data_IF_648907309275
#
_entry.id   IF_648907309275
#
_cell.length_a   1.000
_cell.length_b   1.000
_cell.length_c   1.000
_cell.angle_alpha   90.00
_cell.angle_beta   90.00
_cell.angle_gamma   90.00
#
_symmetry.space_group_name_H-M   'P 1'
#
loop_
_entity.id
_entity.type
_entity.pdbx_description
1 polymer ?
#
# COMPACT_ATOMS: atom_id res chain seq x y z
N UNK A 1 16.24 -1.08 -23.23
CA UNK A 1 15.90 -0.30 -22.59
C UNK A 1 14.64 -1.43 -21.94
N UNK A 2 14.14 -1.09 -20.83
CA UNK A 2 13.36 -2.41 -19.99
C UNK A 2 11.96 -2.65 -21.16
N UNK A 3 12.11 -4.02 -21.27
CA UNK A 3 10.78 -3.91 -22.11
C UNK A 3 9.65 -3.52 -21.86
N UNK A 4 9.49 -3.40 -20.17
CA UNK A 4 8.02 -3.60 -19.58
C UNK A 4 7.67 -1.84 -19.09
N UNK A 5 8.79 -0.33 -20.12
CA UNK A 5 8.71 0.93 -19.44
C UNK A 5 7.03 1.23 -19.92
N UNK A 6 6.80 0.90 -20.81
CA UNK A 6 5.04 1.29 -21.22
C UNK A 6 4.36 0.97 -20.34
N UNK A 7 4.27 -0.16 -19.84
CA UNK A 7 3.23 -1.02 -19.19
C UNK A 7 3.44 -0.32 -18.00
N UNK A 8 4.60 0.54 -17.33
CA UNK A 8 4.90 0.55 -15.76
C UNK A 8 3.59 2.36 -16.21
N UNK A 9 4.35 3.04 -17.51
CA UNK A 9 3.94 4.33 -17.57
C UNK A 9 2.43 4.17 -17.68
N UNK A 10 2.14 3.07 -18.87
CA UNK A 10 0.43 3.25 -18.21
C UNK A 10 -0.06 3.05 -17.17
N UNK A 11 0.15 1.90 -16.23
CA UNK A 11 -0.53 2.05 -14.87
C UNK A 11 -0.09 2.91 -14.39
N UNK A 12 0.86 3.84 -14.57
CA UNK A 12 0.91 5.61 -13.87
C UNK A 12 0.11 6.18 -14.05
N UNK A 13 -0.26 6.36 -15.95
CA UNK A 13 -1.69 7.25 -16.31
C UNK A 13 -2.73 6.85 -15.46
N UNK A 14 -2.62 5.67 -15.37
CA UNK A 14 -4.44 5.06 -14.57
C UNK A 14 -4.50 5.11 -13.11
N UNK A 15 -3.19 4.94 -12.71
CA UNK A 15 -3.25 5.31 -11.31
C UNK A 15 -3.33 6.98 -10.53
N UNK A 16 -2.80 7.92 -11.81
CA UNK A 16 -3.14 9.54 -11.22
C UNK A 16 -4.46 10.10 -12.57
N UNK A 17 -4.83 9.69 -13.43
CA UNK A 17 -6.31 10.15 -13.96
C UNK A 17 -7.86 9.27 -13.90
N UNK A 18 -7.51 8.08 -13.32
CA UNK A 18 -9.05 7.17 -13.39
C UNK A 18 -9.02 7.93 -12.23
N UNK A 19 -10.88 7.51 -12.51
CA UNK A 19 -11.53 7.56 -10.73
C UNK A 19 -11.96 6.29 -10.48
N UNK A 20 -11.48 5.14 -11.25
CA UNK A 20 -11.07 3.94 -10.47
C UNK A 20 -9.92 3.12 -11.10
N UNK A 21 -8.96 3.22 -10.66
CA UNK A 21 -8.04 2.92 -11.28
C UNK A 21 -7.95 1.31 -11.40
N UNK A 22 -8.59 0.63 -10.54
CA UNK A 22 -8.68 -1.11 -10.03
C UNK A 22 -9.28 -1.24 -11.16
N UNK A 23 -9.91 -1.05 -12.66
CA UNK A 23 -10.70 -1.42 -13.34
C UNK A 23 -9.73 -1.53 -14.67
N UNK A 24 -8.50 -0.94 -15.05
CA UNK A 24 -7.60 -1.25 -15.97
C UNK A 24 -6.41 -1.88 -14.86
N UNK A 25 -5.80 -1.74 -13.98
CA UNK A 25 -5.03 -3.02 -12.89
C UNK A 25 -5.44 -4.29 -13.13
N UNK A 26 -7.05 -4.55 -12.83
CA UNK A 26 -7.33 -6.12 -12.75
C UNK A 26 -7.65 -6.70 -14.36
N UNK A 27 -7.80 -5.79 -15.41
CA UNK A 27 -7.63 -6.07 -16.92
C UNK A 27 -6.71 -6.43 -17.12
N UNK A 28 -5.69 -6.12 -16.65
CA UNK A 28 -4.02 -6.18 -17.05
C UNK A 28 -3.43 -7.68 -16.30
N UNK A 29 -3.98 -7.74 -15.08
CA UNK A 29 -3.01 -8.81 -14.11
C UNK A 29 -2.54 -10.12 -14.78
N UNK A 30 -3.37 -10.50 -15.70
CA UNK A 30 -3.50 -11.80 -16.01
C UNK A 30 -2.74 -11.75 -17.51
N UNK A 31 -2.00 -10.86 -17.97
CA UNK A 31 -0.83 -10.51 -18.87
C UNK A 31 0.38 -11.07 -18.92
N UNK A 32 0.86 -11.13 -19.55
CA UNK A 32 2.10 -12.44 -19.44
C UNK A 32 3.50 -11.50 -19.39
N UNK A 33 3.49 -10.21 -18.95
CA UNK A 33 4.54 -9.06 -18.44
C UNK A 33 3.89 -9.16 -16.80
N UNK A 34 3.27 -9.97 -16.17
CA UNK A 34 2.84 -10.14 -14.79
C UNK A 34 3.78 -11.35 -14.53
N UNK A 35 3.82 -12.23 -15.61
CA UNK A 35 4.80 -13.68 -15.22
C UNK A 35 6.16 -13.31 -14.84
N UNK A 36 6.64 -12.49 -15.20
CA UNK A 36 8.04 -11.83 -15.37
C UNK A 36 8.69 -10.47 -14.11
N UNK A 37 9.61 -10.90 -13.83
CA UNK A 37 10.17 -9.74 -13.00
C UNK A 37 10.32 -8.10 -13.96
N UNK A 38 9.92 -7.24 -13.30
CA UNK A 38 9.47 -6.84 -11.49
C UNK A 38 8.10 -6.89 -11.75
N UNK A 39 6.98 -7.11 -11.98
CA UNK A 39 5.58 -7.51 -12.09
C UNK A 39 5.11 -8.63 -11.31
N UNK A 40 6.18 -9.90 -11.42
CA UNK A 40 5.61 -10.93 -11.08
C UNK A 40 5.50 -10.70 -9.19
N UNK A 41 5.78 -9.86 -8.76
CA UNK A 41 5.64 -8.96 -7.51
C UNK A 41 4.51 -8.88 -7.08
N UNK A 42 3.96 -8.01 -8.10
CA UNK A 42 2.31 -7.73 -7.87
C UNK A 42 1.04 -9.06 -8.30
N UNK A 43 1.62 -10.10 -9.22
CA UNK A 43 0.92 -10.93 -9.71
C UNK A 43 0.93 -11.64 -8.44
N UNK A 44 1.78 -12.15 -7.45
CA UNK A 44 1.85 -12.83 -6.18
C UNK A 44 1.27 -12.27 -5.55
N UNK A 45 0.20 -11.14 -5.44
CA UNK A 45 -0.63 -10.78 -4.59
C UNK A 45 -2.03 -11.46 -4.86
N UNK A 46 -2.29 -11.94 -5.84
CA UNK A 46 -3.89 -12.46 -6.12
C UNK A 46 -4.05 -14.12 -5.21
N UNK A 47 -2.94 -14.74 -5.27
CA UNK A 47 -2.47 -16.50 -4.63
C UNK A 47 -2.25 -16.05 -2.83
N UNK A 48 -2.21 -14.84 -2.91
CA UNK A 48 -1.82 -14.62 -0.68
C UNK A 48 -3.35 -14.04 -0.78
N UNK A 49 -3.56 -15.35 0.25
CA UNK A 49 -5.23 -15.40 0.89
C UNK A 49 -4.52 -14.22 2.23
N UNK A 50 -5.87 -13.94 2.53
CA UNK A 50 -5.70 -13.10 3.73
C UNK A 50 -7.29 -13.42 4.95
N UNK A 51 -7.57 -13.57 5.59
CA UNK A 51 -8.23 -13.20 6.95
C UNK A 51 -9.47 -13.02 6.58
N UNK A 52 -10.41 -13.99 6.01
CA UNK A 52 -12.00 -13.49 5.65
C UNK A 52 -12.59 -12.97 6.78
N UNK A 53 -12.18 -12.72 8.29
CA UNK A 53 -12.69 -11.98 9.32
C UNK A 53 -11.96 -10.40 9.07
N UNK A 54 -10.66 -9.90 8.96
CA UNK A 54 -10.38 -9.04 8.79
C UNK A 54 -10.38 -8.43 7.32
N UNK A 55 -10.29 -9.02 6.16
CA UNK A 55 -10.03 -9.16 5.07
C UNK A 55 -11.02 -9.87 4.03
N UNK A 56 -12.80 -9.73 4.10
CA UNK A 56 -13.69 -10.47 3.60
C UNK A 56 -13.88 -10.65 2.39
N UNK A 57 -12.84 -9.36 1.81
CA UNK A 57 -12.03 -9.36 -0.32
C UNK A 57 -11.22 -10.88 -0.80
N UNK A 58 -10.82 -11.62 0.70
CA UNK A 58 -10.31 -12.70 0.31
C UNK A 58 -9.04 -12.60 -0.25
N UNK A 59 -8.23 -12.07 -0.94
CA UNK A 59 -6.74 -11.57 -1.01
C UNK A 59 -6.24 -10.26 -1.18
N UNK A 60 -4.59 -10.47 -0.52
CA UNK A 60 -4.19 -9.21 -1.18
C UNK A 60 -4.43 -8.21 -2.51
N UNK A 61 -4.56 -8.96 -3.58
CA UNK A 61 -4.53 -7.99 -4.79
C UNK A 61 -6.46 -7.60 -4.57
N UNK A 62 -6.75 -7.96 -4.24
CA UNK A 62 -8.47 -7.30 -4.24
C UNK A 62 -8.26 -6.58 -3.63
N UNK A 63 -7.85 -6.72 -2.19
CA UNK A 63 -7.60 -5.35 -1.11
C UNK A 63 -6.93 -4.52 -1.53
N UNK A 64 -5.92 -4.71 -2.46
CA UNK A 64 -4.62 -3.68 -2.80
C UNK A 64 -5.94 -2.58 -4.09
N UNK A 65 -6.57 -3.41 -4.77
CA UNK A 65 -7.70 -2.76 -5.46
C UNK A 65 -8.66 -1.93 -4.92
N UNK A 66 -9.22 -2.50 -4.00
CA UNK A 66 -9.79 -1.39 -3.06
C UNK A 66 -9.42 0.33 -2.48
N UNK A 67 -8.04 -0.61 -2.09
CA UNK A 67 -7.09 0.83 -1.36
C UNK A 67 -6.93 1.92 -2.41
N UNK A 68 -6.10 1.10 -3.87
CA UNK A 68 -6.10 2.35 -4.95
C UNK A 68 -7.19 3.33 -4.70
N UNK A 69 -8.44 2.43 -5.50
CA UNK A 69 -10.03 3.31 -6.07
C UNK A 69 -10.25 4.46 -4.78
N UNK A 70 -9.87 3.98 -3.33
CA UNK A 70 -10.12 4.96 -2.23
C UNK A 70 -8.91 6.25 -2.29
N UNK A 71 -7.85 5.61 -2.66
CA UNK A 71 -6.58 6.52 -2.63
C UNK A 71 -7.13 7.40 -3.93
N UNK A 72 -7.82 7.15 -5.39
CA UNK A 72 -8.03 8.04 -6.05
C UNK A 72 -9.16 8.66 -5.72
N UNK A 73 -10.06 8.66 -4.72
CA UNK A 73 -10.91 9.67 -4.31
C UNK A 73 -10.14 10.96 -3.72
N UNK A 74 -9.16 10.55 -2.91
CA UNK A 74 -8.82 11.57 -1.73
C UNK A 74 -7.21 12.31 -2.29
N UNK A 75 -6.29 11.58 -3.57
CA UNK A 75 -5.07 12.15 -3.69
C UNK A 75 -4.41 13.36 -3.90
N UNK A 76 -5.69 14.07 -4.04
CA UNK A 76 -5.54 15.79 -4.14
C UNK A 76 -4.77 16.66 -2.67
N UNK A 77 -5.14 15.63 -1.71
CA UNK A 77 -5.08 15.91 -0.72
C UNK A 77 -3.26 15.76 -0.23
N UNK A 78 -2.62 14.61 -1.01
CA UNK A 78 -1.38 14.12 -0.73
C UNK A 78 -0.26 15.28 -1.40
N UNK A 79 0.51 15.46 -0.43
CA UNK A 79 2.10 16.53 -1.03
C UNK A 79 2.33 16.22 -2.33
N UNK A 80 2.40 14.40 -2.59
CA UNK A 80 3.02 14.07 -3.85
C UNK A 80 1.63 13.04 -4.05
N UNK A 81 0.81 13.29 -5.33
CA UNK A 81 -0.08 12.50 -5.84
C UNK A 81 0.61 11.38 -6.36
N UNK A 82 2.30 11.59 -7.13
CA UNK A 82 2.40 9.90 -7.43
C UNK A 82 2.70 9.15 -6.40
N UNK A 83 3.56 9.75 -5.35
CA UNK A 83 4.09 8.74 -4.51
C UNK A 83 3.34 7.86 -3.82
N UNK A 84 2.15 8.80 -3.40
CA UNK A 84 1.38 8.43 -2.47
C UNK A 84 0.45 7.46 -3.26
N UNK A 85 -0.14 6.98 -4.71
CA UNK A 85 -1.28 6.18 -5.59
C UNK A 85 -0.07 5.21 -5.96
N UNK A 86 1.09 5.31 -6.08
CA UNK A 86 2.33 4.00 -5.98
C UNK A 86 2.16 3.63 -4.70
N UNK A 87 2.44 4.36 -3.63
CA UNK A 87 2.21 3.29 -2.50
C UNK A 87 1.17 2.64 -2.05
N UNK A 88 -0.43 3.50 -2.43
CA UNK A 88 -1.35 2.58 -2.66
C UNK A 88 -0.87 1.08 -3.18
N UNK A 89 -0.95 1.27 -4.26
CA UNK A 89 -1.18 -0.28 -4.94
C UNK A 89 0.61 -1.26 -4.14
N UNK A 90 1.51 -0.93 -3.52
CA UNK A 90 2.72 -1.69 -3.38
C UNK A 90 2.38 -1.84 -2.00
N UNK A 91 1.33 -0.94 -0.96
CA UNK A 91 1.44 -1.45 0.21
C UNK A 91 1.66 -2.68 0.94
N UNK A 92 0.98 -3.97 0.39
CA UNK A 92 1.29 -4.87 0.93
C UNK A 92 1.63 -5.88 -0.41
N UNK A 93 3.00 -5.66 -1.15
CA UNK A 93 3.96 -6.18 -1.84
C UNK A 93 4.72 -7.12 -1.13
N UNK A 94 4.80 -6.85 0.02
CA UNK A 94 5.49 -7.76 0.92
C UNK A 94 4.50 -9.39 1.48
N UNK A 95 3.22 -9.30 1.31
CA UNK A 95 2.74 -10.01 2.55
C UNK A 95 3.37 -11.33 1.08
N UNK A 96 3.28 -11.42 0.42
CA UNK A 96 3.58 -12.73 -0.33
C UNK A 96 4.60 -13.84 0.07
N UNK A 97 5.36 -13.07 0.76
CA UNK A 97 6.96 -13.96 0.98
C UNK A 97 7.01 -14.11 2.71
N UNK A 98 5.67 -12.93 3.20
CA UNK A 98 5.91 -13.03 4.88
C UNK A 98 4.74 -13.65 5.23
N UNK A 99 3.74 -13.98 4.47
CA UNK A 99 2.39 -14.61 4.82
C UNK A 99 2.77 -16.10 4.84
N UNK A 100 2.20 -16.49 6.27
CA UNK A 100 2.50 -17.87 7.04
C UNK A 100 0.84 -18.23 7.74
N UNK A 101 0.14 -19.47 6.80
CA UNK A 101 -0.81 -20.16 7.25
C UNK A 101 -0.58 -21.39 8.54
N UNK A 102 -1.66 -21.25 9.51
CA UNK A 102 -0.79 -21.77 10.41
C UNK A 102 -2.65 -22.37 11.14
N UNK A 103 -3.06 -23.69 10.63
CA UNK A 103 -5.00 -24.00 10.55
C UNK A 103 -5.37 -22.88 10.04
N UNK A 104 -6.19 -22.06 10.75
CA UNK A 104 -7.11 -21.17 10.77
C UNK A 104 -6.60 -19.76 10.62
N UNK A 105 -5.16 -19.73 11.35
CA UNK A 105 -4.50 -18.81 11.08
C UNK A 105 -4.03 -18.00 10.14
N UNK A 106 -4.07 -16.60 9.22
CA UNK A 106 -3.04 -16.43 8.83
C UNK A 106 -2.53 -15.21 9.15
N UNK A 107 -1.09 -15.17 9.02
CA UNK A 107 -0.72 -14.37 9.43
C UNK A 107 0.93 -13.42 8.42
N UNK A 108 1.16 -11.94 7.88
CA UNK A 108 2.03 -11.36 7.44
C UNK A 108 2.88 -10.64 8.02
N UNK A 109 3.63 -11.27 9.02
CA UNK A 109 4.69 -10.72 10.15
C UNK A 109 5.76 -9.49 9.29
N UNK A 110 5.70 -8.53 9.73
CA UNK A 110 6.87 -7.12 8.99
C UNK A 110 7.06 -6.88 7.68
N UNK A 111 6.05 -7.99 6.89
CA UNK A 111 5.32 -7.50 5.62
C UNK A 111 5.25 -5.95 5.25
N UNK A 112 5.10 -5.50 6.14
CA UNK A 112 5.51 -3.51 5.90
C UNK A 112 7.26 -2.95 5.81
N UNK A 113 8.12 -3.69 6.50
CA UNK A 113 9.30 -3.75 5.92
C UNK A 113 10.30 -4.30 4.90
N UNK A 114 9.71 -5.52 4.55
CA UNK A 114 9.89 -6.29 3.48
C UNK A 114 9.15 -5.55 1.93
N UNK A 115 8.06 -5.18 2.17
CA UNK A 115 7.36 -4.58 1.61
C UNK A 115 7.88 -3.06 1.04
N UNK A 116 8.48 -2.63 1.86
CA UNK A 116 9.40 -1.07 1.73
C UNK A 116 10.34 -1.77 0.78
N UNK A 117 11.34 -2.20 1.07
CA UNK A 117 12.42 -2.49 0.12
C UNK A 117 11.98 -3.36 -1.26
N UNK A 118 10.89 -4.66 -1.47
CA UNK A 118 10.21 -4.49 -2.56
C UNK A 118 10.12 -3.44 -3.47
N UNK A 119 9.31 -2.56 -3.00
CA UNK A 119 9.30 -1.06 -3.42
C UNK A 119 10.13 -0.65 -4.15
N UNK A 120 11.35 -0.46 -3.62
CA UNK A 120 12.67 0.08 -4.15
C UNK A 120 13.19 -0.57 -5.34
N UNK A 121 13.32 -1.75 -4.98
CA UNK A 121 13.40 -2.56 -5.95
C UNK A 121 12.26 -3.09 -7.36
N UNK A 122 11.61 -2.54 -7.34
CA UNK A 122 10.37 -2.49 -8.05
C UNK A 122 10.50 -1.17 -8.65
N UNK A 123 10.90 -0.21 -8.08
CA UNK A 123 10.54 1.36 -8.98
C UNK A 123 11.72 1.70 -9.88
N UNK A 124 12.98 1.47 -8.98
CA UNK A 124 14.46 1.51 -9.51
C UNK A 124 14.54 0.50 -10.63
N UNK A 125 13.39 -0.66 -11.48
CA UNK A 125 13.88 -1.39 -12.46
C UNK A 125 13.00 0.14 -13.79
N UNK A 126 12.68 1.19 -13.30
CA UNK A 126 11.67 1.79 -14.35
C UNK A 126 11.98 3.36 -14.04
N UNK A 127 12.68 3.74 -13.35
CA UNK A 127 13.03 5.28 -13.03
C UNK A 127 14.65 4.94 -12.06
N UNK A 128 14.95 6.33 -12.35
CA UNK A 128 16.39 6.87 -11.47
C UNK A 128 15.69 8.04 -9.96
N UNK A 129 14.45 8.54 -10.11
CA UNK A 129 14.24 9.77 -9.46
C UNK A 129 14.08 8.81 -8.10
N UNK A 130 15.26 9.29 -7.42
CA UNK A 130 15.62 8.60 -5.64
C UNK A 130 14.81 8.94 -4.72
N UNK A 131 13.86 10.70 -4.76
CA UNK A 131 13.35 11.09 -4.31
C UNK A 131 11.62 10.33 -4.17
N UNK A 132 11.45 10.26 -4.99
CA UNK A 132 10.01 9.18 -5.47
C UNK A 132 10.03 7.97 -5.03
N UNK A 133 11.13 7.46 -5.18
CA UNK A 133 11.22 6.11 -4.59
C UNK A 133 11.36 5.78 -3.28
N UNK A 134 12.04 6.88 -2.20
CA UNK A 134 12.32 7.02 -0.73
C UNK A 134 11.24 7.38 -0.86
N UNK A 135 10.06 8.56 -1.10
CA UNK A 135 9.08 8.58 -0.29
C UNK A 135 7.39 7.42 -0.73
N UNK A 136 7.65 6.75 -1.40
CA UNK A 136 7.09 5.43 -1.82
C UNK A 136 7.28 4.48 -0.61
N UNK A 137 8.83 4.52 -0.71
CA UNK A 137 9.49 3.21 0.33
C UNK A 137 8.99 3.45 1.94
N UNK A 138 8.78 4.82 2.06
CA UNK A 138 8.78 5.56 2.99
C UNK A 138 7.16 5.31 3.90
N UNK A 139 6.06 5.98 2.64
CA UNK A 139 4.85 5.32 3.10
C UNK A 139 4.40 3.63 3.26
N UNK A 140 4.99 2.75 2.52
CA UNK A 140 4.96 1.53 2.94
C UNK A 140 6.02 0.90 3.90
N UNK A 141 6.95 1.65 4.17
CA UNK A 141 7.90 1.04 5.69
C UNK A 141 6.60 1.44 6.92
N UNK A 142 5.98 2.34 6.97
CA UNK A 142 5.08 3.21 7.76
C UNK A 142 3.27 2.98 7.68
N UNK A 143 3.10 2.58 6.45
CA UNK A 143 1.47 2.10 5.99
C UNK A 143 0.98 1.57 7.83
N UNK A 144 1.49 0.57 8.15
CA UNK A 144 0.55 -0.65 9.82
C UNK A 144 0.92 0.80 10.77
N UNK A 145 1.23 1.73 10.77
CA UNK A 145 1.42 2.59 12.32
C UNK A 145 0.46 3.16 12.60
N UNK A 146 -1.06 3.35 12.21
CA UNK A 146 -2.02 3.82 12.67
C UNK A 146 -2.46 2.65 13.41
N UNK A 147 -2.34 0.85 13.04
CA UNK A 147 -2.91 0.19 13.78
C UNK A 147 -1.81 0.27 15.31
N UNK A 148 -0.78 0.26 14.98
CA UNK A 148 0.42 0.08 15.87
C UNK A 148 0.36 1.17 16.69
N UNK A 149 0.05 2.37 16.59
CA UNK A 149 0.38 3.39 17.52
C UNK A 149 -1.40 3.43 18.56
N UNK A 150 -2.45 3.13 17.63
CA UNK A 150 -3.59 3.51 18.10
C UNK A 150 -3.51 2.03 19.76
N UNK A 151 -3.44 0.90 18.86
CA UNK A 151 -3.42 -0.25 19.86
C UNK A 151 -2.47 -0.38 20.84
N UNK A 152 -1.11 0.21 20.40
CA UNK A 152 0.07 0.57 21.59
C UNK A 152 0.68 -0.74 21.23
N UNK A 153 0.84 -1.19 20.23
CA UNK A 153 1.78 -2.21 19.68
C UNK A 153 2.90 -2.02 19.94
N UNK A 154 4.30 -3.14 20.54
CA UNK A 154 5.32 -2.45 20.27
C UNK A 154 6.50 -1.88 18.93
N UNK A 155 5.74 -2.36 18.37
CA UNK A 155 6.11 -1.54 16.64
C UNK A 155 6.22 -0.73 16.73
N UNK A 156 5.18 0.34 16.99
CA UNK A 156 4.73 1.90 16.37
C UNK A 156 5.90 2.46 16.83
N UNK A 157 6.29 3.55 15.99
CA UNK A 157 8.04 3.93 15.65
C UNK A 157 7.61 5.27 15.46
N UNK A 158 7.36 6.56 15.97
CA UNK A 158 6.37 7.87 16.11
C UNK A 158 8.24 8.52 15.92
N UNK A 159 8.74 8.49 16.25
CA UNK A 159 10.25 9.44 16.32
C UNK A 159 10.20 9.16 15.04
N UNK A 160 10.47 7.79 14.69
CA UNK A 160 10.93 6.93 12.99
C UNK A 160 10.22 7.85 12.00
N UNK A 161 8.71 7.91 12.23
CA UNK A 161 7.94 8.10 10.97
C UNK A 161 8.21 9.37 10.80
N UNK A 162 8.34 10.63 11.90
CA UNK A 162 8.32 12.50 11.91
C UNK A 162 9.83 12.49 11.60
N UNK A 163 10.93 11.39 11.66
CA UNK A 163 12.36 11.98 11.14
C UNK A 163 12.58 11.68 9.70
N UNK A 164 11.52 10.75 9.38
CA UNK A 164 11.62 10.37 7.58
C UNK A 164 10.98 10.73 6.89
N UNK A 165 9.51 11.60 6.86
CA UNK A 165 9.06 11.95 6.12
C UNK A 165 7.67 12.92 7.00
N UNK A 166 6.62 12.56 6.45
CA UNK A 166 5.29 13.33 6.91
C UNK A 166 4.18 12.80 7.59
N UNK A 167 4.06 12.46 8.67
CA UNK A 167 3.03 11.80 9.08
C UNK A 167 1.31 11.38 8.85
N UNK A 168 0.98 12.85 7.96
CA UNK A 168 0.02 13.14 7.38
C UNK A 168 0.02 12.16 5.93
N UNK A 169 0.72 12.15 5.35
CA UNK A 169 0.76 10.97 3.72
C UNK A 169 0.51 9.68 4.37
N UNK A 170 1.22 9.50 5.62
CA UNK A 170 1.08 7.95 6.28
C UNK A 170 -0.74 8.29 6.96
N UNK A 171 -1.21 8.92 7.47
CA UNK A 171 -2.57 8.78 8.04
C UNK A 171 -3.20 9.05 6.48
N UNK A 172 -3.04 9.34 5.73
CA UNK A 172 -3.89 9.77 4.41
C UNK A 172 -4.17 8.05 3.26
N UNK A 173 -2.97 7.30 3.34
CA UNK A 173 -2.63 6.02 3.02
C UNK A 173 -3.35 5.16 4.29
N UNK A 174 -2.97 5.21 5.14
CA UNK A 174 -3.52 4.34 6.23
C UNK A 174 -5.46 4.67 5.99
N UNK A 175 -6.20 5.34 5.73
CA UNK A 175 -7.38 6.01 6.12
C UNK A 175 -7.92 5.15 4.66
N UNK A 176 -6.99 5.25 3.35
CA UNK A 176 -7.34 4.37 2.30
C UNK A 176 -7.43 2.69 2.75
N UNK A 177 -6.07 2.56 3.30
CA UNK A 177 -6.03 0.89 3.43
C UNK A 177 -7.05 0.71 4.57
N UNK A 178 -7.52 1.45 5.52
CA UNK A 178 -8.72 1.17 6.34
C UNK A 178 -10.32 1.05 5.69
N UNK A 179 -10.61 2.39 4.47
CA UNK A 179 -11.42 2.19 3.66
C UNK A 179 -11.94 1.14 2.85
N UNK A 180 -10.75 0.93 2.03
CA UNK A 180 -10.38 -0.27 1.03
C UNK A 180 -10.76 -1.94 1.40
N UNK A 181 -11.48 -2.17 2.60
CA UNK A 181 -12.27 -3.44 3.06
C UNK A 181 -13.77 -3.36 2.85
N UNK A 182 -14.28 -4.80 3.14
CA UNK A 182 -15.58 -5.09 2.91
C UNK A 182 -16.73 -4.78 4.27
N UNK A 183 -17.11 -4.20 4.56
CA UNK A 183 -17.77 -3.70 6.21
C UNK A 183 -17.57 -2.53 6.60
N UNK A 184 -16.02 -1.52 6.36
CA UNK A 184 -15.71 -0.36 7.17
C UNK A 184 -16.92 0.48 7.51
N UNK A 185 -16.48 0.71 8.72
CA UNK A 185 -17.73 2.11 9.52
C UNK A 185 -16.59 3.21 9.07
N UNK A 186 -16.87 4.33 7.99
CA UNK A 186 -16.04 5.20 7.76
C UNK A 186 -15.72 6.42 8.70
N UNK A 187 -17.25 6.60 9.70
CA UNK A 187 -17.06 7.65 10.52
C UNK A 187 -15.74 7.16 11.46
N UNK A 188 -15.94 5.57 11.80
CA UNK A 188 -14.87 5.44 12.90
C UNK A 188 -13.76 5.35 12.49
N UNK A 189 -13.68 4.89 11.40
CA UNK A 189 -12.23 5.31 10.45
C UNK A 189 -11.54 6.61 10.54
N UNK A 190 -12.37 7.12 9.81
CA UNK A 190 -12.02 8.96 9.77
C UNK A 190 -11.38 9.30 11.39
N UNK A 191 -11.99 8.50 12.46
CA UNK A 191 -12.09 8.71 14.33
C UNK A 191 -10.41 8.53 14.67
N UNK A 192 -10.29 7.52 13.85
CA UNK A 192 -9.05 6.96 14.18
C UNK A 192 -7.82 7.21 13.91
N UNK A 193 -7.94 7.48 12.19
CA UNK A 193 -6.62 8.69 11.37
C UNK A 193 -6.96 10.10 12.49
N UNK A 194 -7.61 10.26 12.98
CA UNK A 194 -7.38 11.83 13.59
C UNK A 194 -7.02 11.69 15.15
N UNK A 195 -7.65 10.49 15.58
CA UNK A 195 -6.68 10.13 17.03
C UNK A 195 -4.70 9.59 16.83
N UNK A 196 -4.89 9.25 15.52
CA UNK A 196 -3.36 9.02 15.47
C UNK A 196 -2.34 10.23 15.20
N UNK A 197 -3.15 11.15 14.57
CA UNK A 197 -2.48 12.37 14.15
C UNK A 197 -2.00 13.16 15.29
N UNK A 198 -3.03 13.48 16.48
CA UNK A 198 -3.11 13.51 17.51
C UNK A 198 -2.08 13.50 18.40
N UNK A 199 -1.78 11.60 18.27
CA UNK A 199 -1.06 11.14 19.62
C UNK A 199 0.47 11.38 18.58
N UNK A 200 0.23 11.48 17.53
CA UNK A 200 2.08 11.64 16.49
C UNK A 200 2.37 13.13 16.75
N UNK A 201 1.75 13.66 16.94
CA UNK A 201 1.79 15.49 16.93
C UNK A 201 2.21 15.24 18.78
N UNK A 202 1.78 14.79 19.39
CA UNK A 202 1.67 14.84 21.26
C UNK A 202 3.26 14.52 21.76
N UNK A 203 3.71 12.89 20.53
CA UNK A 203 5.24 12.15 20.80
C UNK A 203 6.43 12.62 19.81
#
# INVERSE_FOLDING_TARGET
MNPYKDLFQEINYHLLDDKEPSKYLNSIINHKEFEMYPFNMLYKLKDTKQSLRYHPEGNVWNHTLMVVDEGAKVKNKSNNVSAFMWAALLHDIGKPSTTKTRGDKITSYDHDKVGAELSRDFLSEFTYNIEFINEVYYLIRYHMHILFVLNKLPFGDIRGMKEYGDIYEVALLGLCDRLGRGGCDRTKEENNVRLFIEKCIKN
#
